data_IF_370631639574
#
_entry.id   IF_370631639574
#
_cell.length_a   1.000
_cell.length_b   1.000
_cell.length_c   1.000
_cell.angle_alpha   90.00
_cell.angle_beta   90.00
_cell.angle_gamma   90.00
#
_symmetry.space_group_name_H-M   'P 1'
#
loop_
_entity.id
_entity.type
_entity.pdbx_description
1 polymer ?
#
# COMPACT_ATOMS: atom_id res chain seq x y z
N UNK A 1 -15.05 -24.35 8.81
CA UNK A 1 -14.18 -23.53 7.09
C UNK A 1 -13.27 -22.63 7.42
N UNK A 2 -11.84 -22.36 7.76
CA UNK A 2 -11.24 -21.25 7.85
C UNK A 2 -11.36 -20.59 6.49
N UNK A 3 -12.05 -19.54 6.15
CA UNK A 3 -12.13 -18.73 5.25
C UNK A 3 -11.03 -17.99 5.19
N UNK A 4 -10.09 -18.51 3.88
CA UNK A 4 -8.53 -17.84 3.34
C UNK A 4 -9.11 -16.61 2.92
N UNK A 5 -8.49 -15.33 3.44
CA UNK A 5 -8.50 -14.05 3.04
C UNK A 5 -7.47 -14.29 1.76
N UNK A 6 -7.82 -13.46 0.46
CA UNK A 6 -6.87 -13.24 -0.29
C UNK A 6 -6.21 -12.35 -0.58
N UNK A 7 -5.11 -11.87 -1.01
CA UNK A 7 -4.58 -10.73 -1.55
C UNK A 7 -3.18 -11.02 -2.92
N UNK A 8 -3.16 -9.73 -3.17
CA UNK A 8 -2.22 -10.53 -4.49
C UNK A 8 -1.71 -8.94 -4.82
N UNK A 9 -0.54 -9.17 -5.71
CA UNK A 9 0.45 -8.30 -5.91
C UNK A 9 1.01 -7.83 -7.19
N UNK A 10 1.00 -6.80 -7.64
CA UNK A 10 1.17 -6.42 -9.06
C UNK A 10 1.99 -5.55 -8.56
N UNK A 11 3.30 -5.75 -9.70
CA UNK A 11 4.87 -5.02 -9.72
C UNK A 11 5.03 -4.74 -10.93
N UNK A 12 6.68 -3.68 -11.00
CA UNK A 12 6.79 -3.15 -11.95
C UNK A 12 8.00 -3.65 -12.79
N UNK A 13 8.79 -4.52 -13.52
CA UNK A 13 9.88 -4.65 -14.20
C UNK A 13 10.67 -3.48 -14.29
N UNK A 14 9.87 -2.69 -14.77
CA UNK A 14 11.22 -1.64 -15.07
C UNK A 14 10.56 -0.02 -13.80
N UNK A 15 10.76 0.06 -13.00
CA UNK A 15 9.66 0.81 -12.00
C UNK A 15 11.49 1.71 -11.23
N UNK A 16 11.42 2.83 -11.79
CA UNK A 16 12.38 3.41 -11.68
C UNK A 16 12.48 4.24 -10.33
N UNK A 17 11.43 3.76 -9.03
CA UNK A 17 11.13 4.42 -7.72
C UNK A 17 11.64 2.91 -6.66
N UNK A 18 11.70 1.73 -7.23
CA UNK A 18 12.30 0.92 -6.04
C UNK A 18 13.31 1.79 -5.29
N UNK A 19 13.03 0.87 -4.45
CA UNK A 19 14.27 1.54 -3.26
C UNK A 19 15.60 1.14 -3.80
N UNK A 20 16.98 2.48 -3.05
CA UNK A 20 18.10 2.04 -3.87
C UNK A 20 19.19 0.62 -4.11
N UNK A 21 19.17 -0.15 -4.95
CA UNK A 21 19.69 -1.44 -5.37
C UNK A 21 18.82 -2.62 -4.56
N UNK A 22 17.49 -2.47 -4.65
CA UNK A 22 16.34 -2.99 -4.77
C UNK A 22 15.47 -3.37 -5.83
N UNK A 23 14.45 -4.47 -6.36
CA UNK A 23 13.94 -4.55 -7.25
C UNK A 23 13.04 -5.75 -7.10
N UNK A 24 12.21 -6.53 -7.99
CA UNK A 24 11.15 -7.35 -8.29
C UNK A 24 11.65 -8.61 -7.71
N UNK A 25 13.15 -8.74 -7.94
CA UNK A 25 13.82 -10.34 -7.50
C UNK A 25 13.79 -10.43 -6.53
N UNK A 26 14.12 -9.19 -5.74
CA UNK A 26 13.97 -9.31 -4.08
C UNK A 26 13.04 -9.26 -3.19
N UNK A 27 13.04 -10.12 -1.94
CA UNK A 27 12.19 -9.89 -1.13
C UNK A 27 11.13 -8.75 -0.75
N UNK A 28 9.86 -9.37 -0.63
CA UNK A 28 8.63 -8.27 -0.55
C UNK A 28 9.03 -7.98 0.91
N UNK A 29 9.79 -8.25 1.70
CA UNK A 29 9.79 -7.72 3.39
C UNK A 29 10.99 -6.64 3.50
N UNK A 30 12.47 -7.48 2.18
CA UNK A 30 13.43 -6.32 1.90
C UNK A 30 13.47 -4.84 1.45
N UNK A 31 12.31 -5.19 0.53
CA UNK A 31 11.87 -3.90 -0.93
C UNK A 31 11.32 -2.87 0.19
N UNK A 32 10.16 -3.49 0.92
CA UNK A 32 9.80 -2.69 1.90
C UNK A 32 10.58 -1.89 3.14
N UNK A 33 11.15 -2.33 3.53
CA UNK A 33 11.22 -1.89 4.43
C UNK A 33 12.73 -1.08 4.29
N UNK A 34 13.08 -1.16 2.55
CA UNK A 34 14.22 -0.60 2.49
C UNK A 34 13.07 0.92 1.97
N UNK A 35 12.45 0.61 1.61
CA UNK A 35 11.46 2.12 1.41
C UNK A 35 10.97 2.81 2.84
N UNK A 36 10.78 2.18 3.80
CA UNK A 36 10.58 2.37 5.11
C UNK A 36 11.70 3.23 6.14
N UNK A 37 12.73 2.54 5.43
CA UNK A 37 13.83 3.37 5.88
C UNK A 37 14.56 5.17 4.82
N UNK A 38 13.87 4.86 3.34
CA UNK A 38 13.94 5.73 2.84
C UNK A 38 13.17 7.08 3.02
N UNK A 39 12.17 6.45 3.61
CA UNK A 39 10.65 7.47 3.41
C UNK A 39 10.89 8.00 4.79
N UNK A 40 11.33 9.06 5.29
CA UNK A 40 11.79 9.74 5.87
C UNK A 40 10.72 9.20 7.36
N UNK A 41 11.27 9.07 8.64
CA UNK A 41 10.18 8.45 9.68
C UNK A 41 10.05 10.18 10.46
N UNK A 42 8.97 9.86 10.80
CA UNK A 42 8.15 11.28 11.82
C UNK A 42 7.78 12.60 10.53
N UNK A 43 7.28 12.02 9.10
CA UNK A 43 6.92 13.36 8.32
C UNK A 43 5.37 13.56 8.79
N UNK A 44 4.82 12.53 9.77
CA UNK A 44 3.79 13.20 10.24
C UNK A 44 4.15 13.66 11.81
N UNK A 45 3.28 14.58 12.45
CA UNK A 45 2.57 15.54 11.94
C UNK A 45 2.38 16.49 11.01
N UNK A 46 3.45 16.74 10.43
CA UNK A 46 3.99 17.80 9.60
C UNK A 46 3.39 17.17 7.88
N UNK A 47 3.25 16.27 8.09
CA UNK A 47 2.23 15.82 6.61
C UNK A 47 0.99 15.09 7.18
N UNK A 48 -0.05 15.35 6.77
CA UNK A 48 -0.96 14.63 7.04
C UNK A 48 -1.88 13.95 6.21
N UNK A 49 -0.94 13.73 4.60
CA UNK A 49 -1.59 13.32 3.26
C UNK A 49 -2.94 13.81 2.98
N UNK A 50 -3.74 13.64 2.32
CA UNK A 50 -5.23 13.75 1.73
C UNK A 50 -6.04 12.56 1.58
N UNK A 51 -7.60 13.10 1.90
CA UNK A 51 -8.56 11.68 0.92
C UNK A 51 -8.95 12.71 -0.07
N UNK A 52 -9.53 11.71 -0.92
CA UNK A 52 -10.32 11.86 -2.24
C UNK A 52 -11.20 11.25 -2.75
N UNK A 53 -12.25 11.87 -3.21
CA UNK A 53 -13.06 10.89 -3.95
C UNK A 53 -13.65 11.17 -5.03
N UNK A 54 -13.68 10.09 -5.86
CA UNK A 54 -13.56 10.45 -7.75
C UNK A 54 -12.74 11.54 -8.20
N UNK A 55 -11.64 11.56 -7.45
CA UNK A 55 -10.44 12.35 -7.95
C UNK A 55 -10.78 13.88 -7.78
N UNK A 56 -11.67 14.13 -6.51
CA UNK A 56 -11.40 15.19 -5.67
C UNK A 56 -11.15 15.24 -4.30
N UNK A 57 -10.73 16.15 -3.77
CA UNK A 57 -10.48 16.57 -2.64
C UNK A 57 -11.54 16.37 -1.25
N UNK A 58 -11.51 15.75 -0.57
CA UNK A 58 -13.07 15.25 0.01
C UNK A 58 -12.69 15.21 1.50
N UNK A 59 -12.00 16.18 2.61
CA UNK A 59 -12.11 16.35 3.24
C UNK A 59 -11.53 14.64 4.71
N UNK A 60 -12.22 14.12 5.34
CA UNK A 60 -11.78 13.53 6.09
C UNK A 60 -12.53 11.94 5.63
N UNK A 61 -12.82 12.05 4.83
CA UNK A 61 -13.23 10.72 4.12
C UNK A 61 -13.10 10.55 2.88
N UNK A 62 -12.59 8.92 2.23
CA UNK A 62 -12.30 9.53 0.50
C UNK A 62 -12.31 7.82 0.07
N UNK A 63 -12.50 7.55 -1.07
CA UNK A 63 -12.08 6.46 -1.90
C UNK A 63 -10.33 6.10 -1.96
N UNK A 64 -9.78 7.41 -1.67
CA UNK A 64 -8.27 7.16 -1.85
C UNK A 64 -7.77 7.95 -0.63
N UNK A 65 -6.77 7.52 0.10
CA UNK A 65 -5.74 8.22 0.96
C UNK A 65 -4.49 8.21 0.48
N UNK A 66 -3.91 9.42 0.00
CA UNK A 66 -2.81 9.69 -0.37
C UNK A 66 -1.80 10.54 0.36
N UNK A 67 -0.67 9.73 0.86
CA UNK A 67 0.98 10.08 1.50
C UNK A 67 2.06 10.43 0.88
N UNK A 68 2.78 11.50 1.18
CA UNK A 68 4.64 11.25 1.30
C UNK A 68 4.79 11.15 2.41
N UNK A 69 5.75 10.35 2.57
CA UNK A 69 6.76 9.78 3.01
C UNK A 69 7.81 11.55 3.56
N UNK A 70 8.23 12.13 2.44
CA UNK A 70 9.66 12.75 2.29
C UNK A 70 10.43 12.26 1.40
N UNK A 71 11.28 12.79 0.90
CA UNK A 71 12.32 12.54 -0.11
C UNK A 71 11.78 11.83 -1.44
N UNK A 72 10.52 12.09 -1.93
CA UNK A 72 10.03 11.05 -3.25
C UNK A 72 9.25 10.16 -3.06
N UNK A 73 9.01 9.42 -1.89
CA UNK A 73 8.32 8.15 -2.02
C UNK A 73 6.86 8.60 -0.98
N UNK A 74 6.03 7.89 -1.86
CA UNK A 74 4.24 7.84 -1.50
C UNK A 74 4.02 6.49 -1.51
N UNK A 75 2.35 7.08 -0.67
CA UNK A 75 1.96 5.31 -0.73
C UNK A 75 0.38 6.56 -1.25
N UNK A 76 -0.52 5.50 -1.75
CA UNK A 76 -2.02 5.72 -2.15
C UNK A 76 -2.61 4.29 -1.23
N UNK A 77 -3.43 4.35 -0.37
CA UNK A 77 -4.64 3.95 0.17
C UNK A 77 -5.86 3.67 -0.72
N UNK A 78 -6.62 2.79 -1.45
CA UNK A 78 -8.10 2.61 -2.35
C UNK A 78 -8.35 1.76 -1.16
N UNK A 79 -9.83 2.58 -1.67
CA UNK A 79 -10.70 2.06 -0.65
C UNK A 79 -12.23 2.89 -0.12
N UNK A 80 -12.91 2.90 0.94
CA UNK A 80 -13.42 3.64 1.46
C UNK A 80 -12.78 3.89 3.27
N UNK A 81 -12.34 4.70 3.11
CA UNK A 81 -11.31 5.10 4.58
C UNK A 81 -12.13 6.54 4.65
N UNK A 82 -12.79 6.38 6.15
CA UNK A 82 -12.91 7.59 7.26
C UNK A 82 -11.71 7.73 8.18
N UNK A 83 -11.41 9.07 8.60
CA UNK A 83 -10.87 9.45 9.83
C UNK A 83 -11.73 10.21 10.14
N UNK A 84 -11.75 9.88 12.00
CA UNK A 84 -13.04 10.38 13.02
C UNK A 84 -11.83 11.15 13.73
N UNK A 85 -12.20 12.95 13.49
CA UNK A 85 -11.37 13.88 14.06
C UNK A 85 -11.32 13.75 15.68
N UNK A 86 -12.43 13.66 16.10
CA UNK A 86 -12.53 13.13 17.75
C UNK A 86 -11.99 12.46 18.41
N UNK A 87 -11.81 11.33 17.36
CA UNK A 87 -10.74 10.11 18.13
C UNK A 87 -9.65 9.70 17.69
N UNK A 88 -9.00 10.60 16.43
CA UNK A 88 -8.14 10.67 15.73
C UNK A 88 -7.94 8.76 15.30
N UNK A 89 -9.31 8.12 14.69
CA UNK A 89 -8.63 7.05 13.92
C UNK A 89 -9.10 6.78 13.01
N UNK A 90 -8.23 6.00 11.87
CA UNK A 90 -8.74 5.59 10.78
C UNK A 90 -9.92 4.25 10.96
N UNK A 91 -10.62 4.32 9.68
CA UNK A 91 -11.70 2.76 10.06
C UNK A 91 -12.25 2.77 8.18
N UNK A 92 -12.88 2.02 8.11
CA UNK A 92 -14.07 1.65 6.55
C UNK A 92 -13.18 0.69 6.22
N UNK A 93 -12.75 0.31 5.12
CA UNK A 93 -12.42 -0.69 3.54
C UNK A 93 -11.11 -0.44 3.23
N UNK A 94 -10.01 -1.04 2.94
CA UNK A 94 -8.73 -0.62 2.28
C UNK A 94 -9.00 -2.26 0.94
N UNK A 95 -9.11 -0.96 -0.07
CA UNK A 95 -9.10 -2.62 -1.40
C UNK A 95 -7.84 -2.71 -1.56
N UNK A 96 -6.76 -1.75 -1.94
CA UNK A 96 -5.33 -1.70 -2.52
C UNK A 96 -4.75 -0.61 -1.79
N UNK A 97 -3.38 -1.20 -1.45
CA UNK A 97 -2.55 0.13 -0.94
C UNK A 97 -1.17 -0.30 -1.95
N UNK A 98 -0.75 0.77 -3.16
CA UNK A 98 0.76 1.50 -3.86
C UNK A 98 1.97 1.66 -3.79
N UNK A 99 2.49 1.53 -3.42
CA UNK A 99 3.92 2.12 -3.08
C UNK A 99 4.75 2.87 -4.43
N UNK A 100 5.43 3.63 -3.87
CA UNK A 100 6.10 4.18 -5.38
C UNK A 100 6.27 5.77 -4.80
N UNK A 101 6.54 6.57 -5.89
CA UNK A 101 7.14 7.80 -5.90
C UNK A 101 6.06 9.01 -6.46
N UNK A 102 6.54 10.06 -5.79
CA UNK A 102 5.21 11.43 -6.18
C UNK A 102 3.73 11.02 -6.08
N UNK A 103 2.63 11.89 -5.91
CA UNK A 103 1.25 11.57 -5.73
C UNK A 103 1.08 12.55 -7.09
N UNK A 104 -0.02 12.09 -7.79
CA UNK A 104 -0.63 13.13 -8.52
C UNK A 104 -1.52 13.97 -7.73
N UNK A 105 -2.41 15.19 -8.59
CA UNK A 105 -3.38 15.91 -8.17
C UNK A 105 -4.49 15.22 -7.20
N UNK A 106 -4.59 13.92 -7.23
CA UNK A 106 -5.83 13.75 -7.06
C UNK A 106 -5.12 12.15 -5.89
N UNK A 107 -4.44 11.83 -5.33
CA UNK A 107 -3.49 11.52 -4.40
C UNK A 107 -3.43 9.71 -4.92
N UNK A 108 -3.22 9.46 -6.31
CA UNK A 108 -2.52 8.24 -7.03
C UNK A 108 -0.74 8.57 -6.98
N UNK A 109 -0.60 7.29 -6.08
CA UNK A 109 1.07 7.34 -6.59
C UNK A 109 1.02 7.60 -8.61
N UNK A 110 2.24 8.28 -8.22
CA UNK A 110 2.92 8.42 -10.13
C UNK A 110 3.59 7.73 -10.52
N UNK A 111 4.67 6.88 -10.12
CA UNK A 111 5.39 6.20 -10.37
C UNK A 111 5.15 4.80 -9.92
N UNK A 112 4.34 3.91 -9.33
CA UNK A 112 4.14 2.79 -8.69
C UNK A 112 5.61 1.58 -9.06
N UNK A 113 5.88 0.96 -7.77
CA UNK A 113 6.58 -0.07 -7.85
C UNK A 113 6.20 -1.17 -7.67
N UNK A 114 4.94 -1.26 -6.85
CA UNK A 114 4.20 -2.20 -5.61
C UNK A 114 2.75 -1.95 -5.53
N UNK A 115 2.03 -2.43 -6.02
CA UNK A 115 0.75 -2.71 -5.72
C UNK A 115 -0.08 -4.00 -4.73
N UNK A 116 -0.33 -4.22 -3.78
CA UNK A 116 -0.97 -4.80 -2.87
C UNK A 116 -2.48 -4.94 -3.12
N UNK A 117 -3.29 -5.58 -3.59
CA UNK A 117 -4.32 -5.91 -4.10
C UNK A 117 -5.10 -6.76 -2.89
N UNK A 118 -6.17 -6.31 -1.89
CA UNK A 118 -6.45 -7.02 -1.42
C UNK A 118 -7.89 -7.85 -1.67
N UNK A 119 -7.96 -8.84 -2.36
CA UNK A 119 -9.17 -9.34 -3.39
C UNK A 119 -10.53 -9.45 -2.38
N UNK A 120 -10.00 -10.12 -0.54
CA UNK A 120 -11.30 -9.46 0.26
C UNK A 120 -10.25 -8.50 1.19
N UNK A 121 -11.19 -7.71 1.05
CA UNK A 121 -10.64 -6.36 1.39
C UNK A 121 -10.15 -6.04 2.87
N UNK A 122 -9.76 -5.62 3.96
CA UNK A 122 -9.12 -5.07 4.70
C UNK A 122 -10.04 -4.20 5.58
N UNK A 123 -11.03 -4.74 7.01
CA UNK A 123 -12.11 -3.92 6.91
C UNK A 123 -11.53 -3.85 8.70
N UNK A 124 -12.22 -2.55 9.18
CA UNK A 124 -12.19 -1.96 10.11
C UNK A 124 -13.64 -1.62 10.78
N UNK A 125 -14.08 -1.41 12.30
CA UNK A 125 -15.15 -0.60 12.40
C UNK A 125 -14.75 0.80 13.45
N UNK A 126 -15.27 1.35 12.90
CA UNK A 126 -15.65 2.84 13.92
C UNK A 126 -14.48 2.71 15.05
N UNK A 127 -13.67 3.47 15.12
CA UNK A 127 -12.53 3.40 16.75
C UNK A 127 -11.67 2.23 16.86
N UNK A 128 -11.59 1.50 15.71
CA UNK A 128 -11.01 0.55 15.96
C UNK A 128 -9.44 0.88 15.66
N UNK A 129 -8.67 0.64 17.17
CA UNK A 129 -7.13 0.50 16.91
C UNK A 129 -6.55 -0.50 16.74
N UNK A 130 -7.00 -1.68 17.20
CA UNK A 130 -6.45 -2.96 17.20
C UNK A 130 -5.87 -3.54 16.41
N UNK A 131 -4.75 -4.37 16.49
CA UNK A 131 -3.83 -4.80 15.79
C UNK A 131 -4.52 -5.32 13.97
N UNK A 132 -3.61 -5.32 13.37
CA UNK A 132 -4.67 -5.71 12.20
C UNK A 132 -5.40 -4.48 11.29
N UNK A 133 -5.62 -3.97 12.45
CA UNK A 133 -6.68 -2.92 12.09
C UNK A 133 -6.60 -1.52 10.62
N UNK A 134 -7.59 -0.96 10.08
CA UNK A 134 -6.90 -0.06 8.53
C UNK A 134 -6.29 1.21 9.55
N UNK A 135 -6.63 1.52 10.76
CA UNK A 135 -5.96 2.62 11.90
C UNK A 135 -4.37 1.78 11.72
N UNK A 136 -4.09 0.82 12.34
CA UNK A 136 -2.77 0.30 12.31
C UNK A 136 -2.05 0.12 11.54
N UNK A 137 -2.18 -0.33 10.21
CA UNK A 137 -1.96 0.31 8.62
C UNK A 137 -1.02 1.32 8.34
N UNK A 138 -2.20 2.24 7.99
CA UNK A 138 -2.40 3.39 7.56
C UNK A 138 -1.52 4.13 8.69
N UNK A 139 -1.83 4.31 10.06
CA UNK A 139 -1.27 5.03 11.18
C UNK A 139 0.55 4.41 10.93
N UNK A 140 1.12 3.27 10.90
CA UNK A 140 2.13 2.54 10.90
C UNK A 140 2.97 3.34 9.45
N UNK A 141 2.44 2.87 8.45
CA UNK A 141 2.71 3.43 6.97
C UNK A 141 3.19 5.17 6.91
N UNK A 142 1.92 5.91 7.66
CA UNK A 142 2.17 7.52 8.04
C UNK A 142 3.74 7.73 8.73
N UNK A 143 3.82 6.96 9.44
CA UNK A 143 5.32 6.77 10.05
C UNK A 143 6.68 6.00 9.64
N UNK A 144 6.43 5.57 8.61
CA UNK A 144 7.61 4.58 7.78
C UNK A 144 7.76 3.36 9.09
N UNK A 145 6.48 2.64 9.31
CA UNK A 145 7.07 1.84 10.17
C UNK A 145 6.28 0.80 9.29
N UNK A 146 6.02 -0.69 9.27
CA UNK A 146 5.22 -1.80 8.45
C UNK A 146 4.81 -2.29 9.75
N UNK A 147 5.52 -2.46 10.78
CA UNK A 147 5.28 -3.47 11.59
C UNK A 147 4.04 -2.60 12.70
N UNK A 148 4.08 -1.35 12.37
CA UNK A 148 3.20 -0.53 13.25
C UNK A 148 3.63 0.79 14.16
N UNK A 149 2.63 1.79 14.03
CA UNK A 149 3.69 2.48 14.89
C UNK A 149 2.80 2.84 16.09
N UNK A 150 3.69 3.57 17.33
CA UNK A 150 3.09 3.37 18.50
C UNK A 150 1.81 4.93 18.22
N UNK A 151 0.61 5.13 18.45
CA UNK A 151 0.04 6.02 18.51
C UNK A 151 -0.29 6.70 19.75
N UNK A 152 0.52 7.82 19.77
CA UNK A 152 0.63 8.16 21.03
C UNK A 152 -0.56 9.15 21.71
N UNK A 153 -1.91 8.43 21.30
CA UNK A 153 -2.96 9.23 21.46
C UNK A 153 -3.81 7.61 22.29
N UNK A 154 -4.35 7.47 23.11
CA UNK A 154 -4.82 6.72 23.79
C UNK A 154 -4.39 4.81 23.89
N UNK A 155 -3.94 4.05 24.96
CA UNK A 155 -3.84 2.92 25.31
C UNK A 155 -2.89 2.06 24.44
N UNK A 156 -2.06 2.11 24.19
CA UNK A 156 -1.11 1.29 23.27
C UNK A 156 -1.24 -0.43 23.30
N UNK A 157 -1.08 -1.18 22.68
CA UNK A 157 -0.98 -1.05 21.41
C UNK A 157 -1.65 -2.14 19.79
N UNK A 158 -1.41 -1.15 18.85
CA UNK A 158 -1.32 -1.92 17.39
C UNK A 158 0.24 -2.52 17.21
N UNK A 159 0.54 -2.93 16.98
CA UNK A 159 1.69 -3.43 16.47
C UNK A 159 2.18 -4.47 15.58
N UNK A 160 0.90 -4.90 14.61
CA UNK A 160 0.72 -6.01 13.75
C UNK A 160 0.57 -5.44 12.44
N UNK A 161 0.92 -3.37 11.83
CA UNK A 161 0.72 -2.73 10.84
C UNK A 161 0.88 -4.03 9.45
N UNK A 162 1.34 -3.56 8.27
CA UNK A 162 1.04 -4.08 7.23
C UNK A 162 1.56 -5.10 6.88
N UNK A 163 2.50 -5.50 7.69
CA UNK A 163 3.66 -6.74 7.78
C UNK A 163 2.89 -7.95 8.46
N UNK A 164 2.00 -7.74 9.41
CA UNK A 164 1.44 -8.78 10.33
C UNK A 164 -0.23 -8.98 9.66
N UNK A 165 -0.09 -7.65 8.92
CA UNK A 165 -1.67 -8.16 7.95
C UNK A 165 -1.09 -9.11 6.80
N UNK A 166 -0.18 -8.95 6.25
CA UNK A 166 -0.34 -9.67 4.67
C UNK A 166 0.11 -11.18 5.32
N UNK A 167 1.28 -11.63 6.74
CA UNK A 167 1.61 -12.77 6.76
C UNK A 167 0.39 -13.33 8.03
N UNK A 168 -0.60 -12.77 8.77
CA UNK A 168 -1.35 -13.71 9.58
C UNK A 168 -2.54 -13.52 8.90
N UNK A 169 -3.42 -12.81 8.31
CA UNK A 169 -4.42 -12.64 7.86
C UNK A 169 -4.69 -13.22 6.45
N UNK A 170 -3.80 -12.89 5.17
CA UNK A 170 -3.67 -13.48 3.96
C UNK A 170 -2.50 -13.83 3.45
N UNK A 171 -1.91 -14.58 4.58
CA UNK A 171 -1.10 -15.76 4.49
C UNK A 171 -0.07 -15.55 2.98
N UNK A 172 0.66 -14.34 3.16
CA UNK A 172 1.68 -13.80 2.37
C UNK A 172 3.09 -14.27 3.04
N UNK A 173 4.10 -15.07 2.44
CA UNK A 173 5.27 -14.78 3.18
C UNK A 173 6.03 -13.99 2.43
N UNK A 174 6.69 -13.36 3.62
CA UNK A 174 7.31 -11.88 3.11
C UNK A 174 8.43 -12.16 2.49
N UNK A 175 9.32 -13.23 2.85
CA UNK A 175 10.65 -13.54 2.61
C UNK A 175 10.53 -14.50 1.16
N UNK A 176 9.43 -13.94 0.35
CA UNK A 176 9.45 -14.68 -0.90
C UNK A 176 9.74 -13.47 -1.93
N UNK A 177 10.21 -13.06 -2.95
CA UNK A 177 10.44 -12.14 -3.68
C UNK A 177 9.12 -11.83 -4.60
N UNK A 178 9.48 -10.63 -4.78
CA UNK A 178 7.79 -10.00 -5.41
C UNK A 178 7.23 -10.94 -7.04
N UNK A 179 8.42 -11.15 -7.48
CA UNK A 179 8.32 -11.73 -8.68
C UNK A 179 7.68 -13.13 -8.78
N UNK A 180 7.59 -13.51 -7.00
CA UNK A 180 7.44 -14.96 -6.93
C UNK A 180 6.04 -14.98 -6.67
N UNK A 181 5.84 -13.94 -5.68
CA UNK A 181 4.33 -13.57 -5.08
C UNK A 181 3.10 -13.13 -5.96
N UNK A 182 4.02 -12.21 -6.97
CA UNK A 182 2.82 -11.21 -7.70
C UNK A 182 3.13 -11.53 -9.32
N UNK A 183 2.30 -10.85 -10.14
CA UNK A 183 2.64 -10.42 -11.49
C UNK A 183 2.80 -9.38 -12.29
N UNK A 184 3.93 -8.98 -12.86
CA UNK A 184 3.92 -7.54 -13.74
C UNK A 184 3.12 -6.82 -13.56
N UNK A 185 3.43 -5.70 -13.63
CA UNK A 185 2.02 -4.81 -13.93
C UNK A 185 1.91 -4.41 -15.76
N UNK A 186 0.98 -4.56 -16.22
CA UNK A 186 0.32 -4.79 -17.50
C UNK A 186 0.54 -3.53 -18.47
N UNK A 187 0.56 -2.79 -17.88
CA UNK A 187 1.06 -1.23 -18.23
C UNK A 187 2.77 -1.80 -18.77
N UNK A 188 3.91 -2.52 -18.08
CA UNK A 188 4.88 -2.47 -19.18
C UNK A 188 5.09 -3.42 -20.32
N UNK A 189 3.67 -3.84 -20.54
CA UNK A 189 3.62 -5.66 -21.41
C UNK A 189 3.45 -5.13 -22.83
N UNK A 190 2.95 -3.14 -23.10
CA UNK A 190 3.06 -2.72 -24.48
C UNK A 190 4.44 -2.39 -24.65
N UNK A 191 5.19 -3.77 -25.08
CA UNK A 191 6.22 -3.79 -25.78
C UNK A 191 6.70 -4.84 -26.38
N UNK A 192 5.71 -5.95 -26.37
CA UNK A 192 5.43 -6.89 -27.52
C UNK A 192 5.16 -6.66 -28.56
N UNK A 193 5.87 -6.73 -29.48
CA UNK A 193 5.01 -6.35 -31.11
C UNK A 193 4.33 -7.64 -31.26
N UNK A 194 3.12 -7.16 -31.76
CA UNK A 194 2.40 -8.12 -32.09
C UNK A 194 2.66 -9.01 -32.36
N UNK A 195 2.61 -10.31 -32.39
CA UNK A 195 2.93 -11.45 -33.50
C UNK A 195 1.97 -11.46 -34.19
N UNK A 196 2.53 -10.89 -35.31
CA UNK A 196 1.87 -11.16 -36.59
C UNK A 196 1.34 -12.30 -36.98
N UNK A 197 0.25 -12.43 -37.46
CA UNK A 197 -0.70 -13.75 -37.39
C UNK A 197 -0.37 -14.52 -38.96
N UNK A 198 0.92 -15.07 -38.61
CA UNK A 198 1.27 -16.36 -39.79
C UNK A 198 0.80 -16.97 -39.56
N UNK A 199 -0.56 -17.08 -39.21
CA UNK A 199 -1.79 -17.96 -39.52
C UNK A 199 -2.92 -17.55 -41.11
N UNK A 200 -2.80 -17.32 -41.51
CA UNK A 200 -3.46 -17.26 -42.92
C UNK A 200 -2.73 -17.90 -44.10
N UNK A 201 -1.82 -18.25 -44.39
CA UNK A 201 -1.37 -19.51 -45.20
C UNK A 201 -1.84 -20.64 -45.09
N UNK A 202 -3.21 -21.19 -45.88
CA UNK A 202 -3.55 -22.08 -46.24
C UNK A 202 -5.17 -21.81 -47.47
#
# INVERSE_FOLDING_TARGET
>A
MTTTFNATIDYSENGTLYPAGYSYEDSLKDVLEAWADEGVPGTHPGNTGGFFTGGVASGFSGDTYGFTTGNGYAISVYGSITYDFPTHVLSGTVDAISFGGGLDAVGNVVDPFLTINFDDPLVSAIGDTGQYSVHDVIWGLMNSSLEGYPSGLHGTPGYGGLFAVLEDIYGIDLNDSIEDLGVASLSELVGIPEFDDYLLAA
#
